data_IF_028693404476
#
_entry.id   IF_028693404476
#
_cell.length_a   1.000
_cell.length_b   1.000
_cell.length_c   1.000
_cell.angle_alpha   90.00
_cell.angle_beta   90.00
_cell.angle_gamma   90.00
#
_symmetry.space_group_name_H-M   'P 1'
#
loop_
_entity.id
_entity.type
_entity.pdbx_description
1 polymer ?
#
# COMPACT_ATOMS: atom_id res chain seq x y z
N UNK A 1 -0.63 30.78 -5.87
CA UNK A 1 -0.28 29.13 -4.97
C UNK A 1 -0.08 29.56 -3.66
N UNK A 2 -1.13 29.55 -3.15
CA UNK A 2 -0.43 29.82 -1.76
C UNK A 2 0.27 28.32 -1.16
N UNK A 3 1.43 28.71 -0.32
CA UNK A 3 2.53 27.79 0.10
C UNK A 3 1.67 27.82 1.95
N UNK A 4 1.60 26.21 1.74
CA UNK A 4 1.04 25.62 3.20
C UNK A 4 2.27 25.64 4.11
N UNK A 5 3.26 26.43 4.01
CA UNK A 5 5.15 26.00 4.81
C UNK A 5 4.95 27.34 5.54
N UNK A 6 5.52 26.89 6.56
CA UNK A 6 5.84 28.20 8.02
C UNK A 6 7.34 28.48 7.44
N UNK A 7 7.64 29.63 7.36
CA UNK A 7 8.72 30.80 7.12
C UNK A 7 9.04 32.07 8.50
N UNK A 8 8.07 31.16 9.47
CA UNK A 8 8.88 32.02 10.32
C UNK A 8 9.88 32.58 10.87
N UNK A 9 10.44 32.99 11.13
CA UNK A 9 12.45 33.30 11.82
C UNK A 9 11.90 31.97 12.91
N UNK A 10 11.72 31.64 13.76
CA UNK A 10 11.66 30.12 14.02
C UNK A 10 12.49 29.09 13.44
N UNK A 11 11.55 28.93 11.85
CA UNK A 11 11.33 27.93 10.93
C UNK A 11 13.13 28.13 10.46
N UNK A 12 12.94 29.33 10.24
CA UNK A 12 14.38 29.64 9.28
C UNK A 12 15.84 29.44 10.05
N UNK A 13 15.61 29.51 11.30
CA UNK A 13 16.52 29.12 12.48
C UNK A 13 16.84 27.97 12.49
N UNK A 14 15.55 27.48 12.72
CA UNK A 14 15.70 25.69 12.81
C UNK A 14 16.44 25.16 11.85
N UNK A 15 16.14 25.27 10.30
CA UNK A 15 16.43 25.20 8.76
C UNK A 15 17.93 25.31 8.77
N UNK A 16 18.78 26.32 9.24
CA UNK A 16 19.73 26.99 9.23
C UNK A 16 20.71 25.60 9.80
N UNK A 17 20.10 25.61 11.27
CA UNK A 17 20.63 24.87 12.31
C UNK A 17 20.61 22.96 11.70
N UNK A 18 19.48 22.80 11.08
CA UNK A 18 19.06 21.38 10.58
C UNK A 18 20.28 20.92 9.39
N UNK A 19 20.49 22.17 8.44
CA UNK A 19 21.14 22.32 7.14
C UNK A 19 22.81 21.95 7.90
N UNK A 20 23.17 22.70 8.96
CA UNK A 20 24.37 22.50 9.50
C UNK A 20 24.76 21.25 10.28
N UNK A 21 24.31 20.32 10.08
CA UNK A 21 23.82 18.93 11.11
C UNK A 21 24.30 17.87 10.06
N UNK A 22 23.49 18.02 9.16
CA UNK A 22 22.69 17.11 8.17
C UNK A 22 22.91 17.00 6.77
N UNK A 23 23.80 18.39 6.49
CA UNK A 23 24.11 18.87 5.16
C UNK A 23 24.99 20.15 4.88
N UNK A 24 26.63 19.37 5.46
CA UNK A 24 27.38 20.10 6.04
C UNK A 24 27.89 20.58 4.28
N UNK A 25 27.69 19.96 3.10
CA UNK A 25 27.62 20.58 1.90
C UNK A 25 27.23 21.81 1.16
N UNK A 26 25.75 22.02 1.97
CA UNK A 26 25.04 23.56 1.49
C UNK A 26 24.82 24.32 2.22
N UNK A 27 25.52 25.54 1.95
CA UNK A 27 25.65 26.68 2.15
C UNK A 27 23.78 27.17 2.81
N UNK A 28 23.30 27.85 3.72
CA UNK A 28 22.19 28.22 4.23
C UNK A 28 22.19 29.58 3.29
N UNK A 29 20.87 29.00 2.66
CA UNK A 29 19.51 30.02 1.65
C UNK A 29 18.52 30.20 2.37
N UNK A 30 18.15 31.16 2.50
CA UNK A 30 16.75 31.49 3.15
C UNK A 30 15.55 30.82 2.25
N UNK A 31 14.91 29.83 2.70
CA UNK A 31 13.62 29.10 2.46
C UNK A 31 12.66 29.73 1.39
N UNK A 32 12.45 31.28 1.38
CA UNK A 32 11.78 32.01 0.48
C UNK A 32 12.83 32.04 -0.16
N UNK A 33 13.68 32.16 -1.01
CA UNK A 33 14.64 31.93 -2.00
C UNK A 33 14.45 30.63 -3.71
N UNK A 34 14.58 29.63 -2.13
CA UNK A 34 14.55 28.69 -3.11
C UNK A 34 13.24 27.62 -3.19
N UNK A 35 11.81 28.20 -2.44
CA UNK A 35 10.65 28.15 -2.55
C UNK A 35 10.07 28.50 -3.66
N UNK A 36 10.11 29.99 -3.81
CA UNK A 36 10.02 30.64 -4.89
C UNK A 36 10.68 30.17 -6.83
N UNK A 37 12.19 29.79 -6.50
CA UNK A 37 12.84 29.35 -7.48
C UNK A 37 13.53 27.73 -7.42
N UNK A 38 13.07 26.90 -7.12
CA UNK A 38 13.22 25.48 -7.04
C UNK A 38 14.17 25.24 -8.04
N UNK A 39 14.41 25.48 -9.09
CA UNK A 39 14.64 25.13 -10.72
C UNK A 39 16.43 25.67 -10.39
N UNK A 40 16.67 26.69 -9.65
CA UNK A 40 17.78 27.37 -9.43
C UNK A 40 18.37 26.79 -8.59
N UNK A 41 17.31 26.06 -7.29
CA UNK A 41 17.91 25.66 -6.06
C UNK A 41 17.65 24.22 -5.48
N UNK A 42 17.81 23.06 -6.82
CA UNK A 42 17.46 21.71 -6.67
C UNK A 42 17.48 20.98 -5.37
N UNK A 43 18.96 21.21 -4.90
CA UNK A 43 19.38 20.65 -3.50
C UNK A 43 18.75 21.27 -2.45
N UNK A 44 18.96 22.84 -2.06
CA UNK A 44 17.95 23.35 -0.98
C UNK A 44 16.83 22.83 -1.63
N UNK A 45 15.89 22.80 -2.32
CA UNK A 45 14.80 22.68 -2.38
C UNK A 45 14.10 21.12 -2.17
N UNK A 46 14.82 20.41 -2.29
CA UNK A 46 15.51 18.39 -1.91
C UNK A 46 15.70 18.63 -0.31
N UNK A 47 16.68 19.40 -0.05
CA UNK A 47 17.20 19.36 1.58
C UNK A 47 15.79 19.58 2.47
N UNK A 48 14.26 20.70 2.07
CA UNK A 48 13.79 21.59 2.57
C UNK A 48 12.88 20.00 2.75
N UNK A 49 12.31 19.38 1.85
CA UNK A 49 11.96 17.90 2.19
C UNK A 49 12.43 17.24 3.35
N UNK A 50 13.78 17.52 3.48
CA UNK A 50 13.99 16.78 4.83
C UNK A 50 13.79 17.19 5.76
N UNK A 51 14.22 18.28 5.79
CA UNK A 51 13.75 18.98 7.05
C UNK A 51 12.59 18.93 7.37
N UNK A 52 11.32 19.34 6.50
CA UNK A 52 10.26 19.06 6.98
C UNK A 52 9.57 17.92 7.73
N UNK A 53 10.21 17.04 6.91
CA UNK A 53 10.08 15.60 7.10
C UNK A 53 10.61 15.16 9.27
N UNK A 54 11.89 16.18 9.07
CA UNK A 54 12.46 15.32 10.22
C UNK A 54 11.48 16.66 11.55
N UNK A 55 11.06 17.37 11.17
CA UNK A 55 9.97 18.18 11.88
C UNK A 55 8.77 17.83 12.58
N UNK A 56 8.22 16.70 11.57
CA UNK A 56 7.32 15.74 11.97
C UNK A 56 8.12 15.07 12.85
N UNK A 57 8.73 13.87 12.66
CA UNK A 57 9.35 13.35 13.24
C UNK A 57 9.59 13.67 14.96
N UNK A 58 10.31 14.98 14.95
CA UNK A 58 10.34 15.44 16.67
C UNK A 58 9.14 15.75 17.18
N UNK A 59 8.21 16.31 16.24
CA UNK A 59 6.56 16.61 16.76
C UNK A 59 6.19 15.19 17.58
N UNK A 60 5.98 14.04 16.69
CA UNK A 60 5.43 12.91 17.13
C UNK A 60 6.22 12.01 17.84
N UNK A 61 7.34 12.38 18.17
CA UNK A 61 8.43 11.15 19.26
C UNK A 61 8.27 12.26 20.72
N UNK A 62 7.63 13.99 20.44
CA UNK A 62 7.50 14.43 21.75
C UNK A 62 5.73 14.45 21.87
N UNK A 63 4.73 14.03 21.26
CA UNK A 63 3.64 13.65 20.73
C UNK A 63 3.25 12.14 22.18
N UNK A 64 4.55 11.26 21.43
CA UNK A 64 4.49 9.71 22.10
C UNK A 64 5.04 9.70 23.32
N UNK A 65 5.73 10.66 23.72
CA UNK A 65 6.18 10.67 25.36
C UNK A 65 5.91 11.54 26.13
N UNK A 66 4.69 12.17 25.54
CA UNK A 66 3.58 13.18 26.36
C UNK A 66 2.79 12.17 26.67
N UNK A 67 2.08 10.77 25.62
CA UNK A 67 1.07 10.25 25.79
C UNK A 67 1.46 8.78 27.10
N UNK A 68 2.69 8.57 26.58
CA UNK A 68 3.06 7.31 27.69
C UNK A 68 3.39 8.41 29.23
N UNK A 69 3.36 9.66 29.03
CA UNK A 69 4.10 10.00 30.70
C UNK A 69 2.11 10.35 31.24
N UNK A 70 1.32 10.85 30.12
CA UNK A 70 -0.27 10.85 30.92
C UNK A 70 -0.79 9.45 31.00
N UNK A 71 -0.56 7.94 30.19
CA UNK A 71 -1.07 6.94 30.78
C UNK A 71 -0.04 6.38 31.94
N UNK A 72 1.13 7.11 32.45
CA UNK A 72 1.12 6.62 33.83
C UNK A 72 0.66 7.04 34.73
N UNK A 73 0.73 8.39 34.54
CA UNK A 73 0.32 9.17 35.59
C UNK A 73 -1.55 8.77 35.80
N UNK A 74 -1.91 8.32 35.02
CA UNK A 74 -3.46 8.38 35.39
C UNK A 74 -4.01 6.91 35.56
N UNK A 75 -3.24 6.10 34.92
CA UNK A 75 -2.90 4.54 35.37
C UNK A 75 -3.84 4.16 34.61
N UNK A 76 -4.57 4.55 32.97
CA UNK A 76 -4.99 4.14 32.11
C UNK A 76 -4.62 3.00 31.28
N UNK A 77 -5.13 1.81 32.01
CA UNK A 77 -4.88 0.66 30.86
C UNK A 77 -5.56 -0.14 30.13
N UNK A 78 -4.68 0.07 29.13
CA UNK A 78 -5.30 -0.60 27.43
C UNK A 78 -4.92 -2.03 27.86
N UNK A 79 -5.14 -2.56 26.56
CA UNK A 79 -4.97 -4.07 26.80
C UNK A 79 -3.77 -4.12 25.79
N UNK A 80 -3.31 -3.31 25.11
CA UNK A 80 -2.03 -2.88 23.91
C UNK A 80 -1.67 -1.64 24.51
N UNK A 81 -0.46 -1.20 24.12
CA UNK A 81 -0.16 -0.07 23.73
C UNK A 81 -0.16 0.79 22.86
N UNK A 82 -0.41 1.64 22.56
CA UNK A 82 -1.21 2.89 21.83
C UNK A 82 -0.03 2.80 20.56
N UNK A 83 -1.01 2.90 19.26
CA UNK A 83 0.11 2.97 18.15
C UNK A 83 -0.31 4.14 17.28
N UNK A 84 0.50 4.98 16.83
CA UNK A 84 0.70 5.86 15.65
C UNK A 84 0.77 5.50 14.27
N UNK A 85 -0.28 6.27 13.92
CA UNK A 85 -0.36 6.10 12.59
C UNK A 85 -0.56 7.33 11.72
N UNK A 86 -0.52 7.25 10.54
CA UNK A 86 -0.24 8.30 9.52
C UNK A 86 -0.89 8.11 8.26
N UNK A 87 -1.73 9.25 8.11
CA UNK A 87 -2.36 8.80 6.77
C UNK A 87 -1.40 10.24 5.81
N UNK A 88 -0.66 9.61 5.04
CA UNK A 88 -0.25 10.31 3.71
C UNK A 88 -0.66 10.31 2.61
N UNK A 89 -0.07 11.56 1.33
CA UNK A 89 -0.57 11.66 0.37
C UNK A 89 0.86 10.34 -0.44
N UNK A 90 0.57 10.30 -2.00
CA UNK A 90 1.64 9.46 -2.52
C UNK A 90 3.08 9.20 -2.01
N UNK A 91 3.59 8.56 -2.74
CA UNK A 91 4.99 8.48 -2.26
C UNK A 91 5.44 9.08 -3.14
N UNK A 92 6.20 10.35 -2.57
CA UNK A 92 7.27 11.48 -3.95
C UNK A 92 7.09 12.50 -4.12
N UNK A 93 7.97 13.31 -4.37
CA UNK A 93 8.31 14.90 -4.27
C UNK A 93 7.23 15.44 -4.92
N UNK A 94 6.01 14.95 -5.85
CA UNK A 94 4.89 15.93 -6.68
C UNK A 94 4.09 16.59 -5.81
N UNK A 95 3.89 16.70 -3.98
CA UNK A 95 3.28 17.42 -3.77
C UNK A 95 4.48 18.15 -2.39
N UNK A 96 5.60 18.97 -2.98
CA UNK A 96 6.55 19.15 -2.01
C UNK A 96 6.01 20.74 -0.84
N UNK A 97 4.94 21.31 -1.49
CA UNK A 97 4.88 21.99 -0.80
C UNK A 97 3.66 22.13 0.13
N UNK A 98 2.83 21.19 -0.03
CA UNK A 98 1.79 20.29 0.54
C UNK A 98 1.99 19.03 1.64
N UNK A 99 2.81 18.08 1.30
CA UNK A 99 3.27 17.15 2.11
C UNK A 99 4.95 16.88 2.88
N UNK A 100 3.99 16.95 3.81
CA UNK A 100 5.01 17.37 4.61
C UNK A 100 5.82 15.71 5.23
N UNK A 101 5.46 14.59 4.96
CA UNK A 101 5.63 13.17 5.21
C UNK A 101 6.60 13.06 4.03
N UNK A 102 8.24 12.71 4.20
CA UNK A 102 9.30 11.94 3.47
C UNK A 102 9.15 10.62 4.15
N UNK A 103 8.86 9.57 3.65
CA UNK A 103 8.44 7.96 4.25
C UNK A 103 10.09 7.49 4.31
N UNK A 104 10.76 7.46 3.51
CA UNK A 104 12.22 7.27 4.30
C UNK A 104 12.68 8.10 5.14
N UNK A 105 12.03 9.12 5.98
CA UNK A 105 12.87 9.56 7.02
C UNK A 105 11.92 9.12 8.21
N UNK A 106 10.38 8.94 7.76
CA UNK A 106 9.53 9.30 8.69
C UNK A 106 8.85 8.04 9.13
N UNK A 107 9.87 6.38 8.53
CA UNK A 107 9.14 5.55 8.55
C UNK A 107 9.39 5.04 9.56
N UNK A 108 10.27 5.12 10.60
CA UNK A 108 10.48 4.43 11.58
C UNK A 108 10.11 5.30 12.79
N UNK A 109 9.32 6.41 12.61
CA UNK A 109 8.25 6.94 13.27
C UNK A 109 6.96 6.61 13.96
N UNK A 110 6.35 6.32 12.73
CA UNK A 110 5.23 5.86 13.14
C UNK A 110 4.74 4.11 12.64
N UNK A 111 4.23 3.30 13.85
CA UNK A 111 3.67 1.99 13.74
C UNK A 111 3.37 1.81 12.58
N UNK A 112 2.38 2.55 12.11
CA UNK A 112 2.21 2.65 10.78
C UNK A 112 1.98 3.77 9.79
N UNK A 113 2.03 3.40 8.70
CA UNK A 113 1.99 4.23 7.26
C UNK A 113 0.51 3.83 6.37
N UNK A 114 -0.23 4.77 6.78
CA UNK A 114 -1.21 4.38 5.75
C UNK A 114 -2.18 5.40 5.03
N UNK A 115 -1.66 5.74 3.56
CA UNK A 115 -1.65 6.81 2.75
C UNK A 115 -3.68 6.49 2.32
N UNK A 116 -3.98 7.48 2.01
CA UNK A 116 -5.58 7.45 1.65
C UNK A 116 -5.47 6.94 0.17
N UNK A 117 -6.31 5.71 -0.05
CA UNK A 117 -6.05 5.79 -1.44
C UNK A 117 -7.67 6.00 -1.85
N UNK A 118 -7.86 7.26 -2.99
CA UNK A 118 -9.67 7.11 -3.42
C UNK A 118 -9.41 6.73 -4.93
N UNK A 119 -8.09 5.97 -5.79
CA UNK A 119 -8.09 5.90 -6.83
C UNK A 119 -8.63 4.03 -7.03
N UNK A 120 -8.81 3.93 -8.37
CA UNK A 120 -9.21 2.52 -8.49
C UNK A 120 -7.61 1.34 -8.46
N UNK A 121 -8.24 -0.05 -8.60
CA UNK A 121 -7.22 -0.75 -8.32
C UNK A 121 -5.38 -0.77 -8.98
N UNK A 122 -5.37 -0.41 -10.00
CA UNK A 122 -3.98 -0.13 -10.98
C UNK A 122 -3.30 0.93 -9.95
N UNK A 123 -3.96 1.81 -9.76
CA UNK A 123 -2.85 3.33 -9.09
C UNK A 123 -2.66 2.35 -7.79
N UNK A 124 -3.67 2.16 -6.92
CA UNK A 124 -3.46 1.84 -5.31
C UNK A 124 -1.85 0.80 -5.33
N UNK A 125 -2.20 -0.24 -6.76
CA UNK A 125 -0.90 -1.18 -6.65
C UNK A 125 0.16 -0.55 -6.68
N UNK A 126 0.32 0.57 -7.68
CA UNK A 126 1.69 1.18 -8.00
C UNK A 126 1.79 1.74 -6.88
N UNK A 127 1.28 2.82 -6.01
CA UNK A 127 1.53 3.64 -4.83
C UNK A 127 1.61 2.87 -3.88
N UNK A 128 1.49 1.70 -3.91
CA UNK A 128 1.40 1.23 -2.41
C UNK A 128 3.07 -0.18 -2.08
N UNK A 129 3.12 -0.43 -3.39
CA UNK A 129 4.59 -0.65 -3.97
C UNK A 129 5.52 0.08 -3.66
N UNK A 130 5.11 0.94 -4.01
CA UNK A 130 6.35 2.40 -3.52
C UNK A 130 6.54 2.83 -2.23
N UNK A 131 5.25 2.93 -0.94
CA UNK A 131 5.94 2.86 0.08
C UNK A 131 6.02 1.81 0.87
N UNK A 132 5.96 0.93 0.17
CA UNK A 132 6.81 -1.02 0.67
C UNK A 132 8.15 -0.70 0.48
N UNK A 133 8.59 0.01 -0.76
CA UNK A 133 10.27 -0.46 -1.45
C UNK A 133 10.81 1.12 -0.23
N UNK A 134 9.79 2.47 0.68
CA UNK A 134 10.57 3.03 1.06
C UNK A 134 10.50 3.35 2.37
N UNK A 135 9.33 2.42 2.95
CA UNK A 135 9.57 2.45 4.67
C UNK A 135 9.45 0.85 4.82
N UNK A 136 9.26 -0.24 3.83
CA UNK A 136 9.24 -1.58 4.86
C UNK A 136 7.88 -1.94 4.75
N UNK A 137 8.03 -3.46 4.58
CA UNK A 137 6.20 -4.09 4.68
C UNK A 137 5.90 -4.17 6.20
N UNK A 138 6.84 -3.97 7.01
CA UNK A 138 6.10 -4.00 8.57
C UNK A 138 5.36 -2.58 8.91
N UNK A 139 5.13 -1.37 8.24
CA UNK A 139 5.01 -0.96 8.73
C UNK A 139 3.80 -0.29 7.27
N UNK A 140 3.58 -0.72 6.09
CA UNK A 140 2.98 -0.46 5.60
C UNK A 140 1.65 -0.80 4.96
N UNK A 141 0.71 0.65 4.99
CA UNK A 141 -0.85 -0.38 5.29
C UNK A 141 -1.70 0.66 4.21
N UNK A 142 -2.92 0.35 3.59
CA UNK A 142 -3.33 1.31 2.84
C UNK A 142 -4.37 1.24 3.98
N UNK A 143 -4.84 3.04 3.61
CA UNK A 143 -6.62 3.39 4.15
C UNK A 143 -7.65 3.81 2.73
N UNK A 144 -8.17 2.91 2.43
CA UNK A 144 -8.98 2.32 1.63
C UNK A 144 -10.21 3.02 2.07
N UNK A 145 -11.18 4.02 0.68
CA UNK A 145 -12.01 4.58 0.84
C UNK A 145 -13.48 3.26 0.07
N UNK A 146 -14.43 2.89 0.98
CA UNK A 146 -15.77 2.34 0.33
C UNK A 146 -16.10 2.66 -0.42
N UNK A 147 -16.18 3.84 -1.11
CA UNK A 147 -17.06 4.49 -2.25
C UNK A 147 -18.18 5.27 -1.17
N UNK A 148 -18.13 6.52 -1.80
CA UNK A 148 -19.42 7.04 -0.77
C UNK A 148 -20.90 7.38 -1.87
N UNK A 149 -21.58 7.11 -0.98
CA UNK A 149 -22.82 6.80 -1.60
C UNK A 149 -23.77 9.05 -1.79
N UNK A 150 -22.75 9.25 -2.37
CA UNK A 150 -23.71 10.99 -2.56
C UNK A 150 -23.64 11.35 -3.75
N UNK A 151 -23.96 12.33 -3.75
CA UNK A 151 -24.76 12.88 -5.35
C UNK A 151 -23.25 13.25 -5.56
N UNK A 152 -22.41 13.61 -5.39
CA UNK A 152 -20.43 14.14 -5.88
C UNK A 152 -19.67 13.20 -6.06
N UNK A 153 -19.64 11.82 -5.21
CA UNK A 153 -18.87 11.08 -4.99
C UNK A 153 -19.07 9.80 -5.84
N UNK A 154 -17.60 8.75 -6.52
CA UNK A 154 -17.91 7.68 -6.86
C UNK A 154 -18.58 6.53 -6.07
N UNK A 155 -19.26 5.59 -6.77
CA UNK A 155 -19.38 4.69 -5.98
C UNK A 155 -18.83 3.81 -6.23
N UNK A 156 -17.79 2.74 -5.98
CA UNK A 156 -16.95 1.37 -5.99
C UNK A 156 -17.83 0.42 -7.25
N UNK A 157 -17.66 -0.24 -8.15
CA UNK A 157 -18.41 -0.93 -8.70
C UNK A 157 -18.76 -2.37 -8.41
N UNK A 158 -18.98 -3.63 -8.31
CA UNK A 158 -18.67 -4.72 -7.92
C UNK A 158 -17.76 -5.32 -8.16
N UNK A 159 -16.73 -5.98 -6.96
CA UNK A 159 -15.34 -6.40 -7.21
C UNK A 159 -14.47 -5.64 -7.27
N UNK A 160 -14.28 -3.90 -7.26
CA UNK A 160 -13.66 -3.24 -7.40
C UNK A 160 -12.99 -3.23 -5.50
N UNK A 161 -13.70 -3.17 -5.19
CA UNK A 161 -13.01 -3.00 -2.95
C UNK A 161 -12.63 -4.23 -2.94
N UNK A 162 -12.80 -5.56 -3.43
CA UNK A 162 -12.13 -6.63 -3.57
C UNK A 162 -11.00 -6.90 -3.61
N UNK A 163 -11.24 -6.40 -5.26
CA UNK A 163 -9.30 -6.05 -6.09
C UNK A 163 -8.55 -4.90 -4.86
N UNK A 164 -9.53 -3.91 -4.35
CA UNK A 164 -8.18 -2.86 -3.64
C UNK A 164 -7.68 -3.97 -2.66
N UNK A 165 -8.52 -4.83 -1.95
CA UNK A 165 -8.04 -5.31 -0.45
C UNK A 165 -6.84 -6.34 -1.46
N UNK A 166 -7.42 -7.05 -2.17
CA UNK A 166 -6.24 -7.89 -2.41
C UNK A 166 -5.29 -7.24 -3.31
N UNK A 167 -5.32 -6.53 -3.66
CA UNK A 167 -3.76 -5.13 -4.34
C UNK A 167 -2.96 -5.47 -2.95
N UNK A 168 -3.72 -4.37 -2.42
CA UNK A 168 -3.14 -4.01 -0.70
C UNK A 168 -2.08 -5.56 -0.26
N UNK A 169 -2.33 -6.39 -0.26
CA UNK A 169 -2.44 -7.81 0.16
C UNK A 169 -0.78 -8.23 -0.37
N UNK A 170 -1.36 -8.33 -1.70
CA UNK A 170 0.02 -8.88 -2.84
C UNK A 170 0.77 -8.12 -3.02
N UNK A 171 1.08 -6.41 -2.95
CA UNK A 171 1.31 -5.30 -2.78
C UNK A 171 2.36 -5.95 -1.96
N UNK A 172 2.48 -6.64 -0.75
CA UNK A 172 3.39 -6.58 0.41
C UNK A 172 2.41 -5.82 1.49
N UNK A 173 1.30 -5.38 1.91
CA UNK A 173 1.41 -4.40 2.82
C UNK A 173 0.58 -5.37 3.63
N UNK A 174 1.06 -5.00 4.90
CA UNK A 174 0.54 -5.86 6.37
C UNK A 174 -0.59 -5.51 6.21
N UNK A 175 -1.56 -4.81 5.70
CA UNK A 175 -2.90 -4.89 5.86
C UNK A 175 -3.52 -3.57 5.21
N UNK A 176 -5.05 -3.39 5.81
CA UNK A 176 -5.82 -2.31 5.01
C UNK A 176 -7.04 -2.05 6.28
N UNK A 177 -7.06 -1.10 6.15
CA UNK A 177 -8.44 -0.31 7.04
C UNK A 177 -9.62 0.54 5.61
N UNK A 178 -10.52 0.65 5.83
CA UNK A 178 -12.12 1.72 5.75
C UNK A 178 -12.12 2.46 6.65
N UNK A 179 -12.30 3.82 5.51
CA UNK A 179 -12.74 5.13 6.37
C UNK A 179 -14.59 5.50 5.72
N UNK A 180 -15.05 5.85 5.77
CA UNK A 180 -15.98 6.27 5.14
C UNK A 180 -17.15 5.34 5.75
N UNK A 181 -16.62 4.19 5.97
CA UNK A 181 -18.04 3.17 6.44
C UNK A 181 -19.79 3.70 6.38
N UNK A 182 -20.13 4.56 7.26
CA UNK A 182 -20.99 5.33 7.53
C UNK A 182 -21.79 6.13 6.09
N UNK A 183 -21.24 5.92 5.23
CA UNK A 183 -21.26 6.40 3.79
C UNK A 183 -21.72 5.31 2.46
N UNK A 184 -21.19 4.39 3.33
CA UNK A 184 -21.26 2.85 2.30
C UNK A 184 -22.90 2.29 2.08
N UNK A 185 -22.61 1.21 1.60
CA UNK A 185 -24.11 0.45 1.08
C UNK A 185 -23.95 -1.10 1.80
N UNK A 186 -25.03 -1.55 1.93
CA UNK A 186 -25.08 -3.02 1.84
C UNK A 186 -24.23 -3.73 0.88
N UNK A 187 -24.35 -3.49 -0.04
CA UNK A 187 -23.27 -4.41 -1.06
C UNK A 187 -22.21 -4.00 -0.95
N UNK A 188 -21.63 -3.10 -0.36
CA UNK A 188 -20.16 -3.01 -0.78
C UNK A 188 -19.81 -3.46 0.64
N UNK A 189 -20.10 -3.39 1.80
CA UNK A 189 -20.20 -4.05 3.04
C UNK A 189 -19.94 -5.46 3.11
N UNK A 190 -20.94 -6.11 2.33
CA UNK A 190 -21.03 -7.33 2.28
C UNK A 190 -19.79 -8.14 1.45
N UNK A 191 -19.40 -7.33 0.04
CA UNK A 191 -18.30 -7.44 -0.30
C UNK A 191 -17.02 -7.27 0.61
N UNK A 192 -17.03 -6.80 1.21
CA UNK A 192 -15.93 -6.28 2.30
C UNK A 192 -15.98 -7.58 3.05
N UNK A 193 -17.02 -7.83 3.35
CA UNK A 193 -17.36 -9.16 4.58
C UNK A 193 -16.62 -10.87 4.05
N UNK A 194 -17.13 -10.97 2.94
CA UNK A 194 -16.81 -11.93 2.04
C UNK A 194 -15.37 -12.19 1.60
N UNK A 195 -14.93 -10.69 1.19
CA UNK A 195 -13.07 -10.78 0.83
C UNK A 195 -12.19 -10.55 2.46
N UNK A 196 -12.93 -10.37 3.58
CA UNK A 196 -12.26 -10.75 4.41
C UNK A 196 -12.45 -11.89 5.25
N UNK A 197 -13.41 -12.83 4.82
CA UNK A 197 -13.38 -14.59 5.49
C UNK A 197 -12.37 -15.13 4.08
N UNK A 198 -12.46 -14.70 3.11
CA UNK A 198 -11.41 -15.34 2.04
C UNK A 198 -10.13 -14.96 2.66
N UNK A 199 -9.95 -13.62 2.94
CA UNK A 199 -8.55 -13.33 3.75
C UNK A 199 -8.33 -13.55 5.25
N UNK A 200 -9.23 -14.23 5.79
CA UNK A 200 -9.25 -15.06 7.17
C UNK A 200 -8.53 -16.65 6.77
N UNK A 201 -9.31 -16.78 5.87
CA UNK A 201 -8.88 -18.59 5.47
C UNK A 201 -7.92 -18.82 4.59
N UNK A 202 -7.12 -17.89 4.24
CA UNK A 202 -5.61 -18.22 3.84
C UNK A 202 -4.25 -17.45 4.31
N UNK A 203 -5.09 -16.57 5.58
CA UNK A 203 -4.14 -15.50 6.69
C UNK A 203 -2.48 -15.95 6.38
N UNK A 204 -2.00 -17.48 6.83
CA UNK A 204 -0.93 -17.89 6.39
C UNK A 204 -0.24 -17.01 5.04
N UNK A 205 -1.25 -17.60 4.12
CA UNK A 205 0.20 -17.36 2.66
C UNK A 205 0.16 -15.83 2.87
N UNK A 206 -0.67 -15.35 2.74
CA UNK A 206 -0.84 -13.66 3.43
C UNK A 206 0.48 -12.78 3.97
N UNK A 207 0.62 -13.30 5.32
CA UNK A 207 1.00 -12.89 6.32
C UNK A 207 2.54 -13.64 6.14
N UNK A 208 3.09 -14.87 6.00
CA UNK A 208 4.32 -15.69 5.85
C UNK A 208 4.65 -15.80 4.34
N UNK A 209 3.67 -15.92 3.01
CA UNK A 209 3.52 -16.01 1.81
C UNK A 209 4.85 -15.06 1.08
N UNK A 210 6.04 -15.53 0.15
CA UNK A 210 6.72 -14.62 -0.43
C UNK A 210 6.49 -14.64 -2.16
N UNK A 211 6.92 -13.31 -2.50
CA UNK A 211 6.63 -13.06 -3.80
C UNK A 211 7.39 -13.70 -4.49
N UNK A 212 6.74 -14.34 -5.58
CA UNK A 212 7.90 -15.44 -6.99
C UNK A 212 7.03 -15.22 -8.49
N UNK A 213 7.82 -15.20 -8.75
CA UNK A 213 7.43 -15.00 -10.55
C UNK A 213 7.23 -16.48 -11.21
N UNK A 214 6.43 -17.39 -10.49
CA UNK A 214 5.66 -18.42 -11.00
C UNK A 214 4.69 -18.35 -12.22
N UNK A 215 3.96 -17.08 -12.45
CA UNK A 215 3.09 -16.98 -12.88
C UNK A 215 3.25 -15.33 -13.15
N UNK A 216 2.74 -15.05 -14.92
CA UNK A 216 2.47 -13.73 -15.33
C UNK A 216 2.04 -13.61 -16.39
N UNK A 217 1.90 -12.16 -16.82
CA UNK A 217 1.33 -11.70 -17.93
C UNK A 217 2.16 -10.69 -19.15
N UNK A 218 1.89 -11.04 -19.71
CA UNK A 218 2.26 -9.84 -20.83
C UNK A 218 1.75 -8.95 -21.18
N UNK A 219 0.26 -8.69 -20.92
CA UNK A 219 -0.75 -7.97 -21.55
C UNK A 219 -0.84 -6.33 -20.73
N UNK A 220 -0.77 -5.21 -21.41
CA UNK A 220 -1.08 -4.79 -20.66
C UNK A 220 -2.18 -4.38 -19.96
N UNK A 221 -1.33 -3.51 -18.78
CA UNK A 221 -2.33 -3.16 -17.16
C UNK A 221 -3.56 -4.77 -16.60
N UNK A 222 -3.07 -6.33 -17.61
CA UNK A 222 -2.78 -6.84 -16.42
C UNK A 222 -2.05 -7.31 -15.95
N UNK A 223 -2.22 -7.90 -14.64
CA UNK A 223 -1.10 -8.41 -13.72
C UNK A 223 -1.80 -10.09 -13.49
N UNK A 224 -0.55 -10.93 -13.16
CA UNK A 224 -0.37 -12.06 -12.00
C UNK A 224 0.58 -11.89 -11.12
N UNK A 225 -0.13 -11.63 -10.10
CA UNK A 225 0.73 -11.33 -8.47
C UNK A 225 0.67 -12.86 -8.05
N UNK A 226 1.99 -13.69 -7.51
CA UNK A 226 1.62 -14.60 -6.81
C UNK A 226 2.34 -14.49 -5.09
N UNK A 227 2.04 -15.27 -4.34
CA UNK A 227 2.07 -15.72 -3.50
C UNK A 227 2.41 -16.80 -2.63
N UNK A 228 3.54 -17.53 -2.18
CA UNK A 228 3.92 -18.48 -1.72
C UNK A 228 4.45 -18.92 -0.25
N UNK A 229 4.11 -19.88 0.20
CA UNK A 229 4.50 -20.67 1.09
C UNK A 229 5.46 -22.03 0.82
N UNK A 230 5.82 -22.47 1.46
CA UNK A 230 6.18 -23.96 1.02
C UNK A 230 5.33 -24.70 0.99
N UNK A 231 4.00 -24.55 1.82
CA UNK A 231 3.13 -25.77 1.51
C UNK A 231 1.85 -25.61 0.44
N UNK A 232 1.81 -24.04 0.28
CA UNK A 232 0.51 -23.66 -0.62
C UNK A 232 1.30 -22.14 -1.68
N UNK A 233 0.24 -21.96 -2.41
CA UNK A 233 0.04 -20.57 -2.97
C UNK A 233 -1.00 -19.96 -3.66
N UNK A 234 -1.31 -18.55 -3.87
CA UNK A 234 -2.11 -17.75 -4.01
C UNK A 234 -1.88 -16.80 -5.50
N UNK A 235 -2.39 -16.87 -6.38
CA UNK A 235 -2.14 -16.41 -7.64
C UNK A 235 -3.61 -15.13 -7.42
N UNK A 236 -3.09 -13.99 -7.62
CA UNK A 236 -3.96 -13.03 -8.06
C UNK A 236 -3.70 -12.32 -9.24
N UNK A 237 -4.93 -12.93 -10.36
CA UNK A 237 -4.75 -12.07 -11.47
C UNK A 237 -5.89 -10.65 -11.72
N UNK A 238 -5.43 -9.75 -11.98
CA UNK A 238 -6.32 -8.61 -12.18
C UNK A 238 -6.58 -8.26 -13.72
N UNK A 239 -7.78 -7.40 -13.57
CA UNK A 239 -7.47 -6.94 -15.35
C UNK A 239 -8.00 -5.29 -15.01
N UNK A 240 -6.94 -4.09 -15.61
CA UNK A 240 -7.43 -2.83 -15.60
C UNK A 240 -7.39 -2.29 -16.93
N UNK A 241 -7.74 -2.84 -17.76
CA UNK A 241 -7.81 -2.56 -19.03
C UNK A 241 -9.06 -1.49 -19.05
N UNK A 242 -9.54 -0.55 -19.63
CA UNK A 242 -10.81 0.35 -19.62
C UNK A 242 -11.23 -0.40 -20.72
N UNK A 243 -11.50 -1.34 -21.34
CA UNK A 243 -11.99 -2.19 -22.29
C UNK A 243 -13.12 -3.16 -21.98
N UNK A 244 -14.03 -3.60 -22.85
CA UNK A 244 -14.44 -5.35 -22.27
C UNK A 244 -13.80 -6.32 -22.96
N UNK A 245 -12.39 -6.44 -22.98
CA UNK A 245 -11.94 -7.42 -23.18
C UNK A 245 -11.62 -8.21 -21.79
N UNK A 246 -11.98 -9.13 -21.39
CA UNK A 246 -11.96 -9.82 -19.94
C UNK A 246 -11.25 -10.91 -20.41
N UNK A 247 -10.59 -11.36 -21.19
CA UNK A 247 -9.83 -12.35 -21.67
C UNK A 247 -8.45 -12.11 -21.41
N UNK A 248 -7.88 -13.15 -20.24
CA UNK A 248 -6.38 -12.70 -19.59
C UNK A 248 -5.54 -14.32 -20.31
N UNK A 249 -4.17 -14.13 -20.79
CA UNK A 249 -3.52 -15.15 -20.99
C UNK A 249 -2.59 -14.72 -19.77
N UNK A 250 -2.37 -16.25 -18.88
CA UNK A 250 -1.35 -16.39 -17.84
C UNK A 250 -0.35 -17.40 -18.60
N UNK A 251 0.98 -16.90 -18.15
CA UNK A 251 2.17 -17.54 -18.33
C UNK A 251 2.56 -18.61 -17.23
N UNK A 252 2.68 -19.88 -16.61
CA UNK A 252 3.20 -20.02 -15.83
C UNK A 252 4.75 -21.09 -16.37
N UNK A 253 5.48 -20.76 -15.29
CA UNK A 253 6.70 -21.86 -15.46
C UNK A 253 6.81 -23.02 -15.46
N UNK A 254 7.41 -24.00 -16.34
CA UNK A 254 7.26 -25.52 -16.15
C UNK A 254 7.52 -25.81 -15.20
N UNK A 255 7.03 -27.16 -14.73
CA UNK A 255 7.00 -27.37 -13.08
C UNK A 255 5.68 -29.09 -13.48
N UNK A 256 5.45 -29.25 -11.99
CA UNK A 256 4.34 -30.36 -11.91
C UNK A 256 2.82 -30.09 -12.10
N UNK A 257 2.47 -30.95 -12.38
CA UNK A 257 0.85 -31.02 -12.63
C UNK A 257 0.37 -29.89 -11.23
N UNK A 258 -0.67 -28.74 -11.54
CA UNK A 258 -1.15 -28.15 -10.76
C UNK A 258 -2.56 -27.87 -10.93
N UNK A 259 -3.29 -27.90 -9.35
CA UNK A 259 -4.42 -27.34 -9.75
C UNK A 259 -4.93 -26.18 -8.87
N UNK A 260 -5.63 -25.40 -10.25
CA UNK A 260 -6.13 -23.90 -9.44
C UNK A 260 -7.27 -24.41 -8.74
N UNK A 261 -7.44 -23.24 -7.69
CA UNK A 261 -8.76 -23.24 -7.53
C UNK A 261 -9.30 -21.88 -7.11
N UNK A 262 -9.94 -21.40 -7.83
CA UNK A 262 -10.85 -19.97 -7.73
C UNK A 262 -11.28 -20.15 -6.16
N UNK A 263 -10.70 -19.33 -5.22
CA UNK A 263 -11.28 -19.38 -3.81
C UNK A 263 -12.59 -18.82 -3.65
N UNK A 264 -13.21 -17.83 -4.68
CA UNK A 264 -14.63 -17.39 -4.37
C UNK A 264 -15.80 -18.31 -5.10
N UNK A 265 -15.55 -18.67 -6.00
CA UNK A 265 -16.19 -19.56 -7.38
C UNK A 265 -16.14 -20.96 -6.94
N UNK A 266 -15.07 -21.68 -6.34
CA UNK A 266 -14.91 -23.07 -6.01
C UNK A 266 -14.35 -23.68 -7.63
N UNK A 267 -14.33 -22.92 -8.60
CA UNK A 267 -13.86 -23.66 -9.97
C UNK A 267 -12.54 -24.03 -9.64
N UNK A 268 -12.33 -24.82 -10.61
CA UNK A 268 -11.04 -25.77 -10.70
C UNK A 268 -10.22 -25.49 -11.86
N UNK A 269 -9.45 -25.36 -12.51
CA UNK A 269 -8.17 -25.23 -13.16
C UNK A 269 -6.93 -26.27 -12.96
N UNK A 270 -6.90 -27.22 -14.32
CA UNK A 270 -6.18 -28.26 -13.88
C UNK A 270 -5.69 -27.64 -14.96
N UNK A 271 -3.67 -27.82 -14.39
CA UNK A 271 -2.50 -27.56 -15.60
C UNK A 271 -1.75 -29.01 -15.54
N UNK A 272 -1.42 -29.40 -16.90
CA UNK A 272 -0.52 -30.35 -16.91
C UNK A 272 0.45 -29.72 -16.87
N UNK A 273 1.85 -30.23 -16.17
CA UNK A 273 3.54 -30.39 -16.34
C UNK A 273 3.33 -29.65 -17.46
N UNK A 274 3.49 -29.75 -18.70
CA UNK A 274 4.09 -28.83 -19.82
C UNK A 274 3.27 -27.80 -20.44
N UNK A 275 1.95 -27.49 -19.56
CA UNK A 275 1.09 -26.58 -19.87
C UNK A 275 1.98 -25.06 -19.28
N UNK A 276 2.29 -23.92 -20.28
CA UNK A 276 3.02 -22.91 -19.94
C UNK A 276 1.76 -21.98 -20.11
N UNK A 277 0.97 -21.79 -20.40
CA UNK A 277 0.06 -20.87 -20.57
C UNK A 277 -1.57 -21.47 -20.57
N UNK A 278 -2.03 -20.79 -19.95
CA UNK A 278 -3.81 -21.05 -19.91
C UNK A 278 -4.62 -19.19 -19.45
N UNK A 279 -5.76 -19.44 -19.90
CA UNK A 279 -6.66 -18.49 -20.09
C UNK A 279 -7.63 -18.46 -19.09
N UNK A 280 -7.62 -17.25 -18.37
CA UNK A 280 -8.92 -16.97 -17.33
C UNK A 280 -9.45 -15.49 -18.29
N UNK A 281 -11.09 -15.84 -17.86
CA UNK A 281 -11.81 -14.72 -17.88
C UNK A 281 -11.99 -13.80 -16.58
N UNK A 282 -11.26 -12.51 -16.82
CA UNK A 282 -11.00 -11.43 -15.34
C UNK A 282 -12.06 -10.01 -15.86
N UNK A 283 -13.26 -9.68 -15.73
CA UNK A 283 -13.93 -7.92 -16.11
C UNK A 283 -12.91 -7.21 -15.71
N UNK A 284 -13.35 -6.31 -16.16
CA UNK A 284 -12.49 -4.70 -16.58
C UNK A 284 -12.88 -4.03 -15.20
N UNK A 285 -11.59 -3.93 -14.09
CA UNK A 285 -11.76 -3.62 -12.56
C UNK A 285 -11.44 -4.26 -11.86
N UNK A 286 -11.46 -5.51 -12.23
CA UNK A 286 -11.82 -6.65 -11.44
C UNK A 286 -10.68 -7.63 -10.87
N UNK A 287 -11.01 -8.65 -10.14
CA UNK A 287 -9.53 -9.77 -10.04
C UNK A 287 -10.42 -10.99 -9.79
N UNK A 288 -9.24 -11.93 -10.34
CA UNK A 288 -9.69 -13.83 -10.13
C UNK A 288 -8.58 -14.02 -8.84
N UNK A 289 -8.86 -14.51 -7.52
CA UNK A 289 -7.99 -14.68 -6.60
C UNK A 289 -7.86 -16.66 -7.06
N UNK A 290 -6.92 -17.11 -7.42
CA UNK A 290 -6.41 -18.57 -7.31
C UNK A 290 -5.41 -19.38 -6.48
N UNK A 291 -6.35 -20.58 -5.42
CA UNK A 291 -5.44 -20.88 -4.77
C UNK A 291 -5.01 -22.71 -5.51
N UNK A 292 -3.70 -22.88 -4.94
CA UNK A 292 -3.01 -24.32 -5.64
C UNK A 292 -2.09 -24.73 -4.02
N UNK A 293 -2.38 -26.29 -3.43
CA UNK A 293 -1.31 -27.18 -2.80
C UNK A 293 -0.15 -27.20 -3.49
N UNK A 294 1.00 -27.34 -2.64
CA UNK A 294 2.29 -27.87 -3.50
C UNK A 294 2.06 -29.29 -2.78
N UNK A 295 2.73 -30.32 -3.77
CA UNK A 295 2.65 -31.55 -3.30
C UNK A 295 3.87 -31.55 -2.24
N UNK A 296 3.42 -32.29 -1.31
CA UNK A 296 4.46 -32.54 -0.07
C UNK A 296 4.92 -33.41 -0.28
N UNK A 297 6.87 -33.12 -0.08
CA UNK A 297 7.59 -34.03 -0.65
C UNK A 297 8.16 -35.86 -0.10
N UNK A 298 7.35 -35.70 1.04
CA UNK A 298 7.14 -36.99 1.63
C UNK A 298 6.11 -37.21 1.41
N UNK A 299 5.35 -37.63 0.34
CA UNK A 299 4.30 -38.62 0.03
C UNK A 299 4.91 -39.29 -1.38
N UNK A 300 6.31 -39.17 -2.03
CA UNK A 300 6.85 -40.14 -3.28
C UNK A 300 7.34 -40.82 -2.16
N UNK A 301 7.03 -41.73 -1.78
CA UNK A 301 7.02 -43.23 -1.76
C UNK A 301 6.88 -44.40 -2.51
#
# INVERSE_FOLDING_TARGET
>A
MTMNTCLCDRCKGRWADWLGERRLQLEVVDPQVFLDDPLGYPDHFKAWWFFRAHLVTQWYEAAGSHVAACIRKHGSRSGRAPWFATYTGAVGMSNIKDNFLNVAETGRVFDRIMPMYYSGGFHLRRELRKLIRAAGREVSYASLNMGEARADRRMWRPGENRTHMLETLFAGGRGYMYWAWNKSNLRIIAEVAETNGVVADHEEIFVDGRSTERFWTEQPRQFASTLETDEAGLLLITNYTQTDNSRIWVFKRPGEPMTLTNVYAGTQLELAPEQQIFQVDVPAAQCMLLKWEKSSPANIR
#
